data_IF_047267843525
#
_entry.id   IF_047267843525
#
_cell.length_a   1.000
_cell.length_b   1.000
_cell.length_c   1.000
_cell.angle_alpha   90.00
_cell.angle_beta   90.00
_cell.angle_gamma   90.00
#
_symmetry.space_group_name_H-M   'P 1'
#
loop_
_entity.id
_entity.type
_entity.pdbx_description
1 polymer ?
#
# COMPACT_ATOMS: atom_id res chain seq x y z
N UNK A 1 -49.83 -12.96 -21.40
CA UNK A 1 -48.72 -12.30 -22.48
C UNK A 1 -47.98 -12.11 -22.04
N UNK A 2 -46.68 -12.80 -22.26
CA UNK A 2 -44.66 -12.56 -21.74
C UNK A 2 -44.35 -12.51 -22.99
N UNK A 3 -43.51 -11.16 -23.04
CA UNK A 3 -43.31 -10.55 -24.01
C UNK A 3 -41.45 -11.64 -23.95
N UNK A 4 -41.21 -12.48 -24.29
CA UNK A 4 -40.04 -13.17 -24.58
C UNK A 4 -39.08 -12.08 -25.24
N UNK A 5 -37.73 -11.19 -24.52
CA UNK A 5 -37.10 -10.52 -25.20
C UNK A 5 -35.38 -11.65 -25.37
N UNK A 6 -35.12 -12.56 -25.36
CA UNK A 6 -34.01 -13.43 -26.17
C UNK A 6 -34.20 -14.45 -26.95
N UNK A 7 -35.77 -14.60 -27.73
CA UNK A 7 -35.35 -15.74 -28.52
C UNK A 7 -34.52 -15.38 -30.40
N UNK A 8 -34.11 -14.13 -30.44
CA UNK A 8 -33.34 -13.90 -31.24
C UNK A 8 -31.64 -13.86 -31.59
N UNK A 9 -31.37 -14.59 -30.47
CA UNK A 9 -29.36 -14.84 -31.13
C UNK A 9 -29.66 -16.80 -31.25
N UNK A 10 -30.00 -16.71 -32.43
CA UNK A 10 -29.30 -18.02 -32.82
C UNK A 10 -27.73 -17.93 -32.98
N UNK A 11 -27.15 -19.28 -32.82
CA UNK A 11 -26.07 -20.15 -33.38
C UNK A 11 -24.47 -19.55 -33.86
N UNK A 12 -23.80 -20.05 -32.70
CA UNK A 12 -22.95 -19.91 -33.48
C UNK A 12 -21.98 -19.22 -34.61
N UNK A 13 -20.73 -18.65 -33.75
CA UNK A 13 -20.13 -17.38 -34.78
C UNK A 13 -18.60 -17.40 -34.01
N UNK A 14 -17.62 -18.34 -34.56
CA UNK A 14 -15.99 -18.57 -33.58
C UNK A 14 -15.82 -16.97 -33.12
N UNK A 15 -15.11 -17.11 -32.04
CA UNK A 15 -14.35 -16.59 -31.19
C UNK A 15 -12.84 -16.37 -32.16
N UNK A 16 -12.32 -15.63 -32.26
CA UNK A 16 -11.04 -15.00 -32.48
C UNK A 16 -9.98 -15.79 -31.85
N UNK A 17 -9.11 -16.50 -32.83
CA UNK A 17 -8.04 -17.15 -31.80
C UNK A 17 -7.03 -16.52 -31.24
N UNK A 18 -6.84 -16.84 -30.11
CA UNK A 18 -5.46 -16.25 -29.30
C UNK A 18 -4.15 -16.35 -29.98
N UNK A 19 -3.74 -14.75 -30.14
CA UNK A 19 -2.29 -15.37 -30.76
C UNK A 19 -0.94 -16.05 -29.96
N UNK A 20 -0.40 -17.08 -30.84
CA UNK A 20 0.90 -17.50 -30.37
C UNK A 20 1.91 -17.19 -29.70
N UNK A 21 1.67 -16.32 -28.70
CA UNK A 21 3.28 -15.62 -27.58
C UNK A 21 3.10 -16.39 -26.43
N UNK A 22 2.46 -17.15 -26.45
CA UNK A 22 2.70 -17.73 -24.91
C UNK A 22 2.78 -19.33 -24.99
N UNK A 23 4.30 -19.35 -24.84
CA UNK A 23 5.19 -20.75 -24.77
C UNK A 23 6.12 -19.98 -24.20
N UNK A 24 6.43 -20.48 -23.02
CA UNK A 24 7.22 -20.19 -22.26
C UNK A 24 8.46 -21.62 -22.51
N UNK A 25 9.61 -20.90 -22.19
CA UNK A 25 10.73 -21.78 -22.64
C UNK A 25 11.16 -22.62 -21.60
N UNK A 26 11.25 -23.82 -21.79
CA UNK A 26 11.94 -24.96 -20.54
C UNK A 26 13.06 -24.41 -20.15
N UNK A 27 12.84 -24.83 -18.57
CA UNK A 27 13.90 -25.00 -17.76
C UNK A 27 15.15 -24.55 -17.36
N UNK A 28 15.54 -23.40 -16.19
CA UNK A 28 16.37 -23.42 -15.67
C UNK A 28 16.66 -24.11 -14.20
N UNK A 29 16.95 -25.04 -13.96
CA UNK A 29 17.02 -25.83 -12.45
C UNK A 29 16.36 -24.87 -11.40
N UNK A 30 15.82 -24.93 -10.32
CA UNK A 30 15.56 -24.05 -9.25
C UNK A 30 16.45 -23.84 -8.05
N UNK A 31 17.46 -23.03 -7.81
CA UNK A 31 18.36 -23.24 -6.24
C UNK A 31 17.47 -24.00 -5.18
N UNK A 32 17.45 -25.01 -4.66
CA UNK A 32 17.57 -25.88 -3.31
C UNK A 32 16.91 -24.73 -2.63
N UNK A 33 15.95 -24.86 -2.26
CA UNK A 33 14.68 -23.98 -1.58
C UNK A 33 15.22 -24.57 0.53
N UNK A 34 15.68 -23.78 0.89
CA UNK A 34 15.92 -24.17 2.17
C UNK A 34 14.55 -24.05 3.18
N UNK A 35 13.83 -25.49 3.31
CA UNK A 35 12.59 -25.68 3.90
C UNK A 35 12.51 -24.56 5.35
N UNK A 36 11.67 -23.38 5.41
CA UNK A 36 11.07 -22.28 6.39
C UNK A 36 10.59 -23.65 7.44
N UNK A 37 10.74 -24.04 8.78
CA UNK A 37 10.10 -25.28 9.80
C UNK A 37 8.62 -24.51 9.61
N UNK A 38 7.53 -25.74 9.73
CA UNK A 38 6.36 -25.29 10.02
C UNK A 38 6.32 -24.55 11.65
N UNK A 39 5.15 -23.45 11.26
CA UNK A 39 4.98 -23.22 12.80
C UNK A 39 4.30 -23.68 13.40
N UNK A 40 4.79 -23.44 14.87
CA UNK A 40 4.76 -24.74 16.09
C UNK A 40 3.26 -24.41 16.40
N UNK A 41 2.43 -25.43 16.23
CA UNK A 41 0.93 -25.46 16.29
C UNK A 41 0.50 -25.18 17.90
N UNK A 42 0.94 -24.47 19.06
CA UNK A 42 0.83 -24.51 19.92
C UNK A 42 1.44 -23.12 20.28
N UNK A 43 1.31 -21.83 19.76
CA UNK A 43 1.80 -20.67 20.85
C UNK A 43 -0.13 -20.18 21.31
N UNK A 44 0.00 -20.69 22.96
CA UNK A 44 -0.55 -20.03 23.55
C UNK A 44 -0.24 -18.53 23.52
N UNK A 45 -1.92 -17.59 23.30
CA UNK A 45 -1.22 -16.08 22.70
C UNK A 45 -0.84 -15.48 24.16
N UNK A 46 0.47 -15.00 23.51
CA UNK A 46 0.63 -14.21 24.63
C UNK A 46 -0.10 -13.24 25.20
N UNK A 47 -0.18 -13.45 26.79
CA UNK A 47 -1.18 -12.37 27.47
C UNK A 47 0.26 -11.47 28.32
N UNK A 48 0.49 -10.81 27.59
CA UNK A 48 0.65 -9.02 27.49
C UNK A 48 -0.04 -8.17 26.15
N UNK A 49 -1.18 -8.30 26.31
CA UNK A 49 -1.92 -7.28 25.10
C UNK A 49 -1.70 -5.94 26.22
N UNK A 50 -0.83 -5.32 25.60
CA UNK A 50 -0.90 -3.26 25.36
C UNK A 50 -2.15 -3.44 24.42
N UNK A 51 -3.38 -3.41 25.00
CA UNK A 51 -4.05 -3.02 23.50
C UNK A 51 -3.50 -2.09 22.68
N UNK A 52 -3.20 -2.44 21.62
CA UNK A 52 -3.00 -1.67 20.49
C UNK A 52 -4.27 -1.06 19.82
N UNK A 53 -4.68 0.39 19.75
CA UNK A 53 -5.53 0.73 19.54
C UNK A 53 -7.14 0.38 18.73
N UNK A 54 -7.98 -0.01 18.89
CA UNK A 54 -8.39 -0.13 17.46
C UNK A 54 -8.58 0.65 16.89
N UNK A 55 -8.63 0.70 15.14
CA UNK A 55 -8.83 1.25 13.82
C UNK A 55 -9.67 2.32 14.76
N UNK A 56 -11.10 2.17 14.77
CA UNK A 56 -11.42 3.45 14.82
C UNK A 56 -11.22 4.81 16.18
N UNK A 57 -10.64 4.31 16.78
CA UNK A 57 -10.03 4.88 18.18
C UNK A 57 -8.43 5.67 17.45
N UNK A 58 -7.72 4.65 16.83
CA UNK A 58 -6.51 5.68 16.17
C UNK A 58 -7.11 6.66 14.84
N UNK A 59 -8.13 6.52 13.70
CA UNK A 59 -8.71 7.28 13.40
C UNK A 59 -8.96 8.74 13.67
N UNK A 60 -10.33 8.17 15.15
CA UNK A 60 -10.53 9.48 16.04
C UNK A 60 -9.91 10.35 16.23
N UNK A 61 -8.77 9.92 16.74
CA UNK A 61 -7.17 10.60 17.78
C UNK A 61 -6.17 11.51 16.69
N UNK A 62 -6.25 11.10 15.14
CA UNK A 62 -5.50 11.79 14.35
C UNK A 62 -6.86 12.57 13.98
N UNK A 63 -7.92 12.47 13.47
CA UNK A 63 -8.87 13.26 13.12
C UNK A 63 -8.94 14.93 14.08
N UNK A 64 -9.17 14.45 15.82
CA UNK A 64 -9.14 14.99 16.51
C UNK A 64 -7.69 16.01 16.91
N UNK A 65 -6.40 15.38 16.82
CA UNK A 65 -5.37 16.26 16.83
C UNK A 65 -5.29 16.97 15.70
N UNK A 66 -5.72 16.52 14.68
CA UNK A 66 -5.53 17.82 13.44
C UNK A 66 -6.32 19.06 13.40
N UNK A 67 -7.30 18.60 13.94
CA UNK A 67 -8.77 19.76 14.15
C UNK A 67 -8.62 20.70 15.44
N UNK A 68 -8.19 19.83 16.41
CA UNK A 68 -7.94 20.51 17.56
C UNK A 68 -6.62 21.90 17.38
N UNK A 69 -5.77 20.94 16.57
CA UNK A 69 -4.58 22.29 16.02
C UNK A 69 -4.96 23.34 14.99
N UNK A 70 -6.49 23.26 14.50
CA UNK A 70 -6.61 23.66 13.62
C UNK A 70 -5.94 23.77 12.18
N UNK A 71 -5.61 22.53 11.84
CA UNK A 71 -4.85 21.99 10.59
C UNK A 71 -5.28 22.49 9.13
N UNK A 72 -6.58 22.58 9.17
CA UNK A 72 -7.47 23.22 8.00
C UNK A 72 -8.43 22.33 7.47
N UNK A 73 -8.32 22.12 5.81
CA UNK A 73 -9.38 21.32 4.98
C UNK A 73 -8.47 20.06 4.38
N UNK A 74 -6.97 20.78 4.38
CA UNK A 74 -6.27 19.97 3.51
C UNK A 74 -6.01 18.52 3.85
N UNK A 75 -6.86 17.23 4.16
CA UNK A 75 -6.46 16.11 4.78
C UNK A 75 -5.50 15.34 4.33
N UNK A 76 -4.81 15.60 2.93
CA UNK A 76 -3.61 14.77 2.58
C UNK A 76 -2.40 15.26 3.55
N UNK A 77 -1.96 16.65 4.36
CA UNK A 77 -1.20 16.47 4.95
C UNK A 77 -1.41 15.29 6.32
N UNK A 78 -2.48 15.26 7.21
CA UNK A 78 -2.16 14.12 8.81
C UNK A 78 -2.18 12.71 7.75
N UNK A 79 -2.91 13.08 6.95
CA UNK A 79 -2.50 11.17 5.76
C UNK A 79 -1.58 11.02 5.40
N UNK A 80 -0.83 12.11 4.86
CA UNK A 80 0.27 11.74 4.55
C UNK A 80 1.78 11.37 5.82
N UNK A 81 1.60 12.20 6.94
CA UNK A 81 2.51 12.24 8.37
C UNK A 81 1.86 10.41 8.91
N UNK A 82 0.89 10.23 8.62
CA UNK A 82 0.50 8.64 9.29
C UNK A 82 1.45 7.89 8.17
N UNK A 83 0.86 8.11 6.98
CA UNK A 83 2.02 7.19 6.05
C UNK A 83 3.14 6.69 6.03
N UNK A 84 3.84 8.22 6.44
CA UNK A 84 5.28 8.25 6.39
C UNK A 84 5.71 7.50 7.73
N UNK A 85 5.04 7.82 8.63
CA UNK A 85 5.18 6.66 10.13
C UNK A 85 5.15 5.36 9.82
N UNK A 86 3.95 5.00 8.77
CA UNK A 86 3.74 3.51 8.57
C UNK A 86 5.19 3.21 7.21
N UNK A 87 5.18 3.51 6.40
CA UNK A 87 6.52 3.48 5.71
C UNK A 87 7.67 3.61 6.44
N UNK A 88 7.99 3.74 8.15
CA UNK A 88 9.26 4.01 8.31
C UNK A 88 10.33 3.07 7.66
N UNK A 89 11.50 3.16 7.34
CA UNK A 89 12.12 2.08 6.89
C UNK A 89 12.65 1.12 7.86
N UNK A 90 13.08 1.63 9.18
CA UNK A 90 13.63 1.00 10.41
C UNK A 90 12.56 -0.12 10.94
N UNK A 91 12.50 -1.25 10.79
CA UNK A 91 11.49 -2.02 11.62
C UNK A 91 11.89 -2.76 12.66
N UNK A 92 10.90 -2.98 13.63
CA UNK A 92 11.84 -3.75 15.11
C UNK A 92 12.22 -3.43 15.75
N UNK A 93 12.29 -1.92 16.13
CA UNK A 93 12.08 -0.84 17.11
C UNK A 93 11.12 0.38 17.12
N UNK A 94 10.04 -0.37 17.80
CA UNK A 94 8.91 0.85 17.96
C UNK A 94 9.00 1.78 18.91
N UNK A 95 9.72 0.79 20.21
CA UNK A 95 9.66 2.04 21.21
C UNK A 95 10.79 3.36 21.21
N UNK A 96 11.86 2.89 20.79
CA UNK A 96 13.31 3.68 20.24
C UNK A 96 12.30 4.94 19.27
N UNK A 97 12.01 4.46 18.29
CA UNK A 97 11.33 4.73 17.31
C UNK A 97 10.87 6.02 17.44
N UNK A 98 9.78 5.62 18.74
CA UNK A 98 8.61 6.43 19.04
C UNK A 98 9.26 7.84 19.57
N UNK A 99 10.55 6.85 21.15
CA UNK A 99 11.49 8.16 21.37
C UNK A 99 12.12 9.19 20.42
N UNK A 100 12.42 8.54 19.33
CA UNK A 100 13.14 9.91 18.35
C UNK A 100 12.11 10.67 18.10
N UNK A 101 10.75 10.25 17.10
CA UNK A 101 9.97 11.20 16.90
C UNK A 101 9.80 12.02 17.66
N UNK A 102 9.11 11.87 18.92
CA UNK A 102 8.65 12.69 19.89
C UNK A 102 9.60 13.85 20.36
N UNK A 103 10.95 13.78 20.26
CA UNK A 103 11.41 14.43 20.45
C UNK A 103 11.90 15.81 18.96
N UNK A 104 11.21 15.84 17.70
CA UNK A 104 11.43 16.09 17.05
C UNK A 104 10.38 17.29 16.69
N UNK A 105 10.48 18.78 16.00
CA UNK A 105 9.96 19.47 15.78
C UNK A 105 8.80 19.43 14.83
N UNK A 106 7.91 20.33 14.40
CA UNK A 106 6.85 20.06 12.94
C UNK A 106 8.14 20.40 11.62
N UNK A 107 8.87 20.95 11.53
CA UNK A 107 9.62 21.10 10.56
C UNK A 107 10.70 20.03 10.39
N UNK A 108 11.23 19.14 11.54
CA UNK A 108 12.09 17.78 11.33
C UNK A 108 11.24 16.65 10.93
N UNK A 109 10.05 16.99 11.56
CA UNK A 109 8.56 15.72 10.86
C UNK A 109 8.47 15.63 9.23
N UNK A 110 8.22 17.31 8.89
CA UNK A 110 8.51 17.15 7.17
C UNK A 110 9.04 16.60 6.96
N UNK A 111 10.17 16.79 7.01
CA UNK A 111 11.69 16.02 6.59
C UNK A 111 11.66 14.72 6.72
N UNK A 112 11.18 14.12 7.56
CA UNK A 112 11.01 12.93 8.05
C UNK A 112 9.83 12.11 6.76
N UNK A 113 9.14 13.11 7.11
CA UNK A 113 7.69 12.94 5.80
C UNK A 113 8.69 12.33 4.22
N UNK A 114 9.55 13.25 3.68
CA UNK A 114 10.36 13.95 2.74
C UNK A 114 11.25 12.33 2.65
N UNK A 115 11.75 12.07 3.81
CA UNK A 115 12.88 11.18 3.61
C UNK A 115 11.71 9.01 3.44
N UNK A 116 10.67 9.40 4.44
CA UNK A 116 9.94 8.31 3.95
C UNK A 116 9.13 8.17 2.36
N UNK A 117 9.12 8.80 2.08
CA UNK A 117 9.07 9.00 0.53
C UNK A 117 9.98 8.69 -0.87
N UNK A 118 11.25 9.32 0.03
CA UNK A 118 12.40 9.27 -1.01
C UNK A 118 12.89 7.82 -0.89
N UNK A 119 12.82 7.18 -0.10
CA UNK A 119 13.22 6.19 0.34
C UNK A 119 12.36 4.67 -0.24
N UNK A 120 10.93 4.89 -0.15
CA UNK A 120 10.25 4.18 -0.68
C UNK A 120 10.26 4.36 -2.19
N UNK A 121 10.41 6.14 -2.78
CA UNK A 121 10.45 5.93 -4.18
C UNK A 121 11.67 5.03 -4.78
N UNK A 122 12.59 4.91 -4.12
CA UNK A 122 13.68 4.47 -4.68
C UNK A 122 13.79 2.97 -4.98
N UNK A 123 12.75 2.47 -4.37
CA UNK A 123 12.33 0.75 -4.37
C UNK A 123 10.91 0.66 -4.78
N UNK A 124 9.69 1.49 -4.90
CA UNK A 124 8.05 1.14 -5.21
C UNK A 124 8.39 2.48 -6.20
N UNK A 125 8.75 2.96 -7.07
CA UNK A 125 8.51 4.44 -7.58
C UNK A 125 7.33 4.70 -8.25
N UNK A 126 6.92 3.72 -8.53
CA UNK A 126 5.32 3.12 -9.00
C UNK A 126 4.15 3.32 -7.83
N UNK A 127 4.68 2.74 -7.02
CA UNK A 127 3.55 2.98 -5.90
C UNK A 127 3.73 4.54 -5.23
N UNK A 128 4.93 4.50 -5.04
CA UNK A 128 4.96 6.78 -4.73
C UNK A 128 4.37 7.42 -5.38
N UNK A 129 4.28 7.26 -6.80
CA UNK A 129 3.67 7.89 -7.41
C UNK A 129 2.34 7.77 -7.45
N UNK A 130 1.69 7.35 -7.49
CA UNK A 130 0.42 7.34 -7.04
C UNK A 130 0.32 7.80 -5.33
N UNK A 131 1.08 7.48 -4.58
CA UNK A 131 1.09 8.24 -3.05
C UNK A 131 1.78 9.77 -3.35
N UNK A 132 2.28 10.10 -4.12
CA UNK A 132 2.36 11.61 -4.26
C UNK A 132 0.96 12.52 -4.02
N UNK A 133 0.07 12.29 -4.23
CA UNK A 133 -1.20 13.14 -3.74
C UNK A 133 -1.14 13.40 -2.26
N UNK A 134 -0.46 12.71 -1.39
CA UNK A 134 -0.58 12.51 -0.03
C UNK A 134 1.03 13.21 0.75
N UNK A 135 2.09 13.09 -0.59
CA UNK A 135 3.59 13.70 0.34
C UNK A 135 3.26 14.94 -0.63
N UNK A 136 3.00 15.14 -1.67
CA UNK A 136 3.91 16.37 -2.50
C UNK A 136 3.22 17.84 -1.42
N UNK A 137 2.81 17.67 -0.36
CA UNK A 137 2.85 19.11 0.29
C UNK A 137 4.10 19.08 1.33
N UNK A 138 4.68 18.14 1.49
CA UNK A 138 5.69 18.45 2.33
C UNK A 138 7.00 18.74 1.39
N UNK A 139 6.88 18.86 0.28
CA UNK A 139 8.14 19.50 -1.03
C UNK A 139 8.04 21.02 -0.82
N UNK A 140 6.41 21.41 -0.08
CA UNK A 140 6.64 23.10 0.43
C UNK A 140 7.57 23.46 0.79
N UNK A 141 7.93 24.33 1.16
CA UNK A 141 9.06 25.56 2.26
C UNK A 141 8.08 26.47 2.67
N UNK A 142 6.96 26.69 2.48
CA UNK A 142 6.07 27.63 3.10
C UNK A 142 5.24 27.39 3.91
N UNK A 143 5.49 26.27 4.54
CA UNK A 143 4.71 25.59 5.93
C UNK A 143 4.50 27.09 6.76
N UNK A 144 3.44 27.48 7.32
CA UNK A 144 2.86 28.05 8.54
C UNK A 144 3.62 27.43 9.80
N UNK A 145 3.49 28.49 10.97
CA UNK A 145 3.80 28.22 12.44
C UNK A 145 2.31 26.93 12.84
N UNK A 146 1.34 27.54 12.46
CA UNK A 146 -0.09 26.55 12.71
C UNK A 146 -0.01 25.42 12.31
N UNK A 147 0.37 25.76 10.34
CA UNK A 147 0.49 23.73 9.68
C UNK A 147 1.63 22.89 10.47
N UNK A 148 2.31 23.88 11.06
CA UNK A 148 3.40 23.30 11.32
C UNK A 148 3.24 22.47 13.03
N UNK A 149 2.36 23.12 13.48
CA UNK A 149 1.94 22.45 15.09
C UNK A 149 1.20 21.87 14.89
N UNK A 150 0.28 22.01 13.71
CA UNK A 150 -0.66 21.06 13.29
C UNK A 150 0.04 19.66 12.94
N UNK A 151 0.54 19.04 11.98
CA UNK A 151 1.57 18.13 11.56
C UNK A 151 2.45 17.70 12.96
N UNK A 152 2.90 18.25 14.10
CA UNK A 152 3.47 17.48 15.11
C UNK A 152 2.14 17.33 16.05
N UNK A 153 1.08 17.74 15.88
CA UNK A 153 0.31 16.93 16.93
C UNK A 153 -0.15 15.92 16.61
N UNK A 154 -0.75 15.80 15.20
CA UNK A 154 -0.71 14.32 13.95
C UNK A 154 0.41 13.46 14.30
N UNK A 155 1.80 13.66 13.90
CA UNK A 155 2.48 12.69 13.93
C UNK A 155 2.41 12.20 16.11
N UNK A 156 2.32 13.15 16.56
CA UNK A 156 2.54 12.66 18.41
C UNK A 156 1.39 12.13 18.66
N UNK A 157 -0.28 12.11 17.96
CA UNK A 157 -1.12 11.66 18.25
C UNK A 157 -1.01 9.55 17.62
N UNK A 158 -0.43 10.13 16.41
CA UNK A 158 -0.07 8.55 15.68
C UNK A 158 0.60 8.11 16.40
N UNK A 159 1.62 8.39 17.09
CA UNK A 159 2.77 7.39 17.57
C UNK A 159 1.81 7.23 19.01
N UNK A 160 1.40 8.08 19.84
CA UNK A 160 0.68 7.54 20.84
C UNK A 160 -0.47 6.41 21.06
N UNK A 161 -1.09 6.57 19.80
CA UNK A 161 -1.83 5.29 19.01
C UNK A 161 -1.19 4.26 18.60
N UNK A 162 0.02 4.29 19.10
CA UNK A 162 0.74 2.85 18.54
C UNK A 162 0.91 2.65 17.00
N UNK A 163 0.62 3.29 15.88
CA UNK A 163 1.28 3.34 14.59
C UNK A 163 2.78 3.09 13.99
N UNK A 164 3.71 2.61 14.87
CA UNK A 164 4.88 2.08 14.88
C UNK A 164 4.68 0.56 15.64
N UNK A 165 4.21 -0.02 16.15
CA UNK A 165 3.43 -1.02 16.68
C UNK A 165 2.73 -1.50 15.83
N UNK A 166 1.76 -0.95 15.01
CA UNK A 166 1.51 -1.52 14.00
C UNK A 166 1.89 -1.83 12.67
N UNK A 167 2.88 -1.33 12.60
CA UNK A 167 3.45 -1.26 11.32
C UNK A 167 5.03 -1.35 10.74
N UNK A 168 5.89 -1.71 11.90
CA UNK A 168 7.00 -1.63 12.23
C UNK A 168 7.68 -3.15 12.68
N UNK A 169 6.52 -3.93 12.40
CA UNK A 169 7.28 -5.68 12.03
C UNK A 169 8.06 -5.50 10.94
N UNK A 170 9.40 -6.40 10.65
CA UNK A 170 9.56 -7.02 9.30
C UNK A 170 9.16 -7.85 9.08
N UNK A 171 8.25 -8.70 9.83
CA UNK A 171 7.37 -9.33 9.33
C UNK A 171 6.00 -8.45 8.94
N UNK A 172 5.52 -9.04 7.35
CA UNK A 172 4.65 -8.54 6.71
C UNK A 172 3.18 -8.52 7.19
N UNK A 173 3.03 -9.92 7.95
CA UNK A 173 1.88 -10.36 8.71
C UNK A 173 1.06 -9.75 9.92
N UNK A 174 2.29 -9.19 10.74
CA UNK A 174 2.15 -8.28 12.33
C UNK A 174 1.48 -7.13 11.53
N UNK A 175 2.00 -6.17 10.18
CA UNK A 175 1.92 -5.28 9.75
C UNK A 175 0.46 -5.12 9.06
N UNK A 176 -0.40 -5.96 9.11
CA UNK A 176 -1.61 -5.92 8.13
C UNK A 176 -3.01 -5.96 9.27
N UNK A 177 -2.57 -6.28 10.46
CA UNK A 177 -3.52 -6.11 11.83
C UNK A 177 -4.91 -5.22 11.05
N UNK A 178 -4.42 -4.04 10.71
CA UNK A 178 -5.09 -2.60 11.31
C UNK A 178 -4.68 -2.03 9.64
N UNK A 179 -5.94 -1.68 9.20
CA UNK A 179 -5.30 -0.53 7.87
C UNK A 179 -5.50 0.40 8.37
N UNK A 180 -4.91 1.21 8.59
CA UNK A 180 -4.23 2.86 9.33
C UNK A 180 -5.04 3.85 8.51
N UNK A 181 -4.73 3.53 6.88
CA UNK A 181 -4.71 4.47 5.87
C UNK A 181 -6.38 4.79 6.11
N UNK A 182 -7.11 3.66 6.11
CA UNK A 182 -8.59 3.68 5.66
C UNK A 182 -9.24 4.57 7.18
N UNK A 183 -8.71 4.18 8.19
CA UNK A 183 -8.97 5.06 9.32
C UNK A 183 -8.98 6.11 9.72
N UNK A 184 -7.58 6.49 9.46
CA UNK A 184 -7.35 7.88 9.01
C UNK A 184 -8.26 8.83 7.93
N UNK A 185 -8.44 8.31 6.95
CA UNK A 185 -9.02 9.27 5.65
C UNK A 185 -10.53 9.12 5.93
N UNK A 186 -11.08 8.24 6.36
CA UNK A 186 -12.96 7.79 6.63
C UNK A 186 -13.26 8.73 8.00
N UNK A 187 -12.06 9.37 8.81
CA UNK A 187 -12.08 10.13 10.10
C UNK A 187 -12.21 11.51 9.98
N UNK A 188 -11.21 11.56 8.70
CA UNK A 188 -10.80 12.97 8.50
C UNK A 188 -11.71 13.86 7.11
N UNK A 189 -12.63 12.58 6.35
CA UNK A 189 -13.44 13.27 5.59
C UNK A 189 -14.64 13.95 6.50
N UNK A 190 -15.02 15.48 5.80
CA UNK A 190 -16.65 15.64 6.47
C UNK A 190 -17.32 15.07 6.58
N UNK A 191 -18.32 14.54 7.09
CA UNK A 191 -19.62 13.81 6.37
C UNK A 191 -20.76 14.08 5.26
N UNK A 192 -20.65 15.39 4.69
CA UNK A 192 -20.95 15.52 3.26
C UNK A 192 -19.74 14.73 2.12
N UNK A 193 -18.85 15.04 2.29
CA UNK A 193 -17.84 13.95 1.13
C UNK A 193 -17.91 12.74 0.94
N UNK A 194 -18.04 11.98 2.46
CA UNK A 194 -18.54 10.53 2.66
C UNK A 194 -19.32 10.28 1.65
N UNK A 195 -21.01 11.38 1.65
CA UNK A 195 -22.09 10.86 1.32
C UNK A 195 -22.19 11.46 -0.22
N UNK A 196 -21.32 12.19 -0.66
CA UNK A 196 -21.47 12.51 -2.40
C UNK A 196 -20.29 11.49 -2.94
N UNK A 197 -19.34 11.17 -2.58
CA UNK A 197 -18.81 9.63 -3.36
C UNK A 197 -19.25 8.42 -2.90
N UNK A 198 -19.80 8.24 -2.21
CA UNK A 198 -20.87 7.14 -2.28
C UNK A 198 -20.07 5.62 -1.56
N UNK A 199 -18.78 6.32 -1.02
CA UNK A 199 -17.50 5.24 -0.40
C UNK A 199 -17.62 4.54 0.90
N UNK A 200 -17.91 3.59 1.44
CA UNK A 200 -18.00 3.17 2.41
C UNK A 200 -16.87 1.87 2.44
N UNK A 201 -16.90 2.06 3.85
CA UNK A 201 -15.18 1.62 4.43
C UNK A 201 -15.98 0.12 4.74
N UNK A 202 -15.53 -0.55 4.05
CA UNK A 202 -15.87 -2.06 4.14
C UNK A 202 -15.27 -2.59 5.48
N UNK A 203 -15.76 -3.57 6.87
CA UNK A 203 -16.01 -3.24 8.10
C UNK A 203 -14.85 -4.78 7.80
N UNK A 204 -13.27 -4.80 8.24
CA UNK A 204 -12.69 -5.76 8.26
C UNK A 204 -13.01 -7.18 8.62
N UNK A 205 -14.03 -7.98 9.49
CA UNK A 205 -14.98 -9.19 9.47
C UNK A 205 -15.64 -9.39 8.09
N UNK A 206 -16.24 -8.49 7.00
CA UNK A 206 -16.63 -8.75 6.00
C UNK A 206 -15.62 -9.18 5.22
N UNK A 207 -14.44 -7.92 5.23
CA UNK A 207 -13.39 -8.53 4.25
C UNK A 207 -13.14 -9.88 4.08
N UNK A 208 -12.93 -10.43 5.52
CA UNK A 208 -12.19 -11.59 5.81
C UNK A 208 -13.20 -12.62 5.64
N UNK A 209 -14.48 -12.29 5.33
CA UNK A 209 -15.42 -13.14 5.14
C UNK A 209 -15.51 -13.48 3.84
N UNK A 210 -15.18 -12.18 3.00
CA UNK A 210 -15.00 -12.18 1.27
C UNK A 210 -13.91 -13.04 1.00
N UNK A 211 -12.78 -12.99 1.64
CA UNK A 211 -11.65 -13.32 1.27
C UNK A 211 -11.20 -15.08 1.22
N UNK A 212 -12.33 -15.73 2.61
CA UNK A 212 -12.46 -16.99 2.07
C UNK A 212 -13.48 -17.34 1.25
N UNK A 213 -14.42 -16.59 1.00
CA UNK A 213 -14.97 -16.87 -0.73
C UNK A 213 -14.32 -17.20 -1.81
N UNK A 214 -13.36 -15.93 -2.13
CA UNK A 214 -12.85 -15.52 -3.30
C UNK A 214 -11.66 -17.08 -3.18
N UNK A 215 -10.79 -17.22 -2.30
CA UNK A 215 -10.09 -17.90 -1.82
C UNK A 215 -10.17 -18.93 -0.80
N UNK A 216 -11.13 -20.09 -1.11
CA UNK A 216 -11.56 -21.20 -0.46
C UNK A 216 -10.34 -21.81 0.76
N UNK A 217 -10.73 -22.69 2.26
CA UNK A 217 -9.88 -23.58 2.50
C UNK A 217 -9.52 -25.02 2.19
N UNK A 218 -10.51 -25.26 0.86
CA UNK A 218 -9.77 -26.73 0.26
C UNK A 218 -10.01 -26.23 -1.24
N UNK A 219 -8.67 -27.25 -1.77
CA UNK A 219 -8.97 -27.19 -3.58
C UNK A 219 -9.87 -28.31 -3.99
N UNK A 220 -11.14 -27.95 -3.54
CA UNK A 220 -12.21 -29.18 -3.69
C UNK A 220 -13.28 -28.45 -3.83
N UNK A 221 -13.79 -26.90 -3.61
CA UNK A 221 -14.90 -26.69 -4.04
C UNK A 221 -15.24 -26.93 -6.19
N UNK A 222 -16.20 -26.85 -6.11
CA UNK A 222 -16.94 -27.12 -7.44
C UNK A 222 -16.24 -26.02 -8.19
N UNK A 223 -15.02 -26.02 -8.77
CA UNK A 223 -14.23 -24.95 -10.09
C UNK A 223 -15.21 -24.78 -11.23
N UNK A 224 -16.83 -24.97 -10.95
CA UNK A 224 -17.26 -24.81 -12.43
C UNK A 224 -17.57 -23.12 -12.33
N UNK A 225 -17.50 -22.35 -10.49
CA UNK A 225 -17.87 -21.26 -10.88
C UNK A 225 -16.78 -20.14 -11.55
N UNK A 226 -15.50 -20.58 -11.79
CA UNK A 226 -14.49 -19.99 -12.43
C UNK A 226 -13.37 -18.49 -11.94
N UNK A 227 -14.58 -17.95 -10.97
CA UNK A 227 -14.36 -16.66 -10.07
C UNK A 227 -13.13 -16.95 -8.78
N UNK A 228 -13.38 -18.24 -8.05
CA UNK A 228 -12.90 -18.92 -7.00
C UNK A 228 -11.42 -19.13 -7.08
N UNK A 229 -10.70 -18.36 -6.43
CA UNK A 229 -9.25 -19.02 -6.20
C UNK A 229 -8.88 -20.50 -5.77
N UNK A 230 -9.78 -21.37 -5.50
CA UNK A 230 -9.96 -22.64 -5.22
C UNK A 230 -8.39 -22.90 -5.37
N UNK A 231 -8.03 -23.25 -6.28
CA UNK A 231 -6.34 -23.93 -6.05
C UNK A 231 -5.32 -22.32 -6.16
N UNK A 232 -5.47 -21.40 -5.06
CA UNK A 232 -4.30 -20.53 -5.28
C UNK A 232 -3.56 -20.68 -5.16
N UNK A 233 -2.49 -20.45 -6.21
CA UNK A 233 -0.73 -20.83 -6.14
C UNK A 233 0.01 -19.28 -7.08
N UNK A 234 0.89 -19.12 -6.76
CA UNK A 234 2.28 -18.28 -7.26
C UNK A 234 1.78 -18.03 -8.19
N UNK A 235 1.81 -16.69 -8.76
CA UNK A 235 1.63 -15.70 -10.46
C UNK A 235 0.54 -16.15 -10.59
N UNK A 236 -1.09 -16.12 -9.73
CA UNK A 236 -2.08 -15.68 -10.15
C UNK A 236 -2.53 -13.97 -9.98
N UNK A 237 -3.25 -13.83 -10.35
CA UNK A 237 -3.41 -12.27 -10.12
C UNK A 237 -5.15 -11.96 -9.21
N UNK A 238 -4.85 -11.22 -8.29
CA UNK A 238 -5.99 -10.76 -7.85
C UNK A 238 -6.59 -9.21 -7.86
N UNK A 239 -7.30 -9.18 -8.14
CA UNK A 239 -7.92 -7.88 -8.54
C UNK A 239 -9.09 -6.99 -7.78
N UNK A 240 -9.13 -6.13 -7.39
CA UNK A 240 -10.11 -4.87 -7.02
C UNK A 240 -9.84 -3.66 -7.33
N UNK A 241 -11.63 -3.52 -8.43
CA UNK A 241 -11.67 -2.72 -9.37
C UNK A 241 -12.54 -1.03 -8.57
N UNK A 242 -12.79 -1.21 -7.27
CA UNK A 242 -12.94 -0.22 -6.14
C UNK A 242 -12.30 -0.53 -4.49
N UNK A 243 -11.29 -0.44 -4.82
CA UNK A 243 -10.49 -1.11 -3.68
C UNK A 243 -10.30 0.20 -2.79
N UNK A 244 -10.75 1.04 -2.87
CA UNK A 244 -10.65 2.13 -1.44
C UNK A 244 -9.08 1.95 -1.20
N UNK A 245 -8.82 2.44 0.18
CA UNK A 245 -7.31 1.67 0.42
C UNK A 245 -6.94 0.49 0.51
N UNK A 246 -7.56 -0.60 0.08
CA UNK A 246 -6.99 -1.76 -0.24
C UNK A 246 -7.50 -2.59 1.17
N UNK A 247 -8.03 -2.35 1.44
CA UNK A 247 -8.80 -3.35 2.70
C UNK A 247 -9.18 -4.62 2.48
N UNK A 248 -9.47 -5.19 1.22
CA UNK A 248 -10.09 -6.78 0.46
C UNK A 248 -8.31 -6.94 0.12
N UNK A 249 -7.62 -6.48 -0.06
CA UNK A 249 -6.33 -7.03 -0.37
C UNK A 249 -5.92 -7.41 0.87
N UNK A 250 -5.90 -6.33 1.70
CA UNK A 250 -5.38 -6.66 3.42
C UNK A 250 -5.85 -8.58 3.78
N UNK A 251 -7.30 -8.34 3.59
CA UNK A 251 -7.62 -9.68 4.00
C UNK A 251 -7.35 -11.01 2.94
N UNK A 252 -7.11 -10.96 2.06
CA UNK A 252 -6.79 -11.81 1.00
C UNK A 252 -4.93 -12.27 1.03
N UNK A 253 -4.43 -10.80 1.22
CA UNK A 253 -2.94 -11.08 1.65
C UNK A 253 -2.79 -11.98 3.24
N UNK A 254 -3.45 -12.07 4.09
CA UNK A 254 -3.55 -12.72 5.49
C UNK A 254 -3.79 -14.06 5.29
N UNK A 255 -5.29 -13.81 4.54
CA UNK A 255 -5.60 -15.41 4.01
C UNK A 255 -4.39 -16.45 3.39
N UNK A 256 -3.92 -15.92 2.10
CA UNK A 256 -2.81 -16.51 1.62
C UNK A 256 -1.97 -16.75 2.44
N UNK A 257 -1.58 -16.12 3.71
CA UNK A 257 -0.48 -16.56 4.22
C UNK A 257 -0.95 -17.32 5.46
N UNK A 258 -2.39 -17.21 5.84
CA UNK A 258 -2.35 -18.64 6.89
C UNK A 258 -2.20 -19.94 6.14
N UNK A 259 -2.71 -19.61 4.94
CA UNK A 259 -2.27 -21.16 3.76
C UNK A 259 -0.83 -21.75 3.42
N UNK A 260 -0.15 -20.74 4.54
CA UNK A 260 1.63 -20.99 4.04
C UNK A 260 2.01 -20.69 2.56
N UNK A 261 0.89 -19.55 1.83
CA UNK A 261 1.75 -18.95 0.64
C UNK A 261 2.18 -17.37 0.69
N UNK A 262 3.28 -16.88 0.12
CA UNK A 262 3.73 -15.59 0.48
C UNK A 262 2.77 -14.97 -0.61
N UNK A 263 2.23 -13.51 -0.16
CA UNK A 263 1.26 -12.46 -1.23
C UNK A 263 2.44 -11.79 -2.22
N UNK A 264 3.24 -11.93 -1.89
CA UNK A 264 4.87 -11.32 -2.79
C UNK A 264 4.75 -12.02 -4.18
N UNK A 265 4.23 -13.38 -4.36
CA UNK A 265 4.42 -14.06 -5.21
C UNK A 265 2.69 -14.12 -6.34
N UNK A 266 2.57 -13.36 -5.38
CA UNK A 266 0.76 -13.12 -6.06
C UNK A 266 1.31 -11.64 -7.08
N UNK A 267 -0.40 -11.26 -8.12
CA UNK A 267 -0.19 -10.15 -9.10
C UNK A 267 -1.06 -9.29 -8.33
N UNK A 268 -1.28 -8.12 -8.21
CA UNK A 268 -2.43 -7.48 -7.11
C UNK A 268 -2.65 -6.32 -8.30
N UNK A 269 -3.79 -5.73 -8.36
CA UNK A 269 -4.26 -4.36 -8.89
C UNK A 269 -5.17 -4.31 -8.78
N UNK A 270 -5.28 -2.83 -7.91
CA UNK A 270 -6.77 -2.04 -7.52
C UNK A 270 -6.81 -1.08 -8.45
N UNK A 271 -8.01 -0.61 -8.40
CA UNK A 271 -8.17 0.93 -9.03
C UNK A 271 -9.22 1.38 -8.15
N UNK A 272 -9.15 2.75 -8.07
CA UNK A 272 -9.83 3.41 -6.84
C UNK A 272 -9.74 5.11 -7.53
N UNK A 273 -10.96 5.32 -7.62
CA UNK A 273 -11.30 6.96 -8.29
C UNK A 273 -11.11 8.20 -7.39
N UNK A 274 -10.72 7.42 -6.11
CA UNK A 274 -10.25 8.84 -5.20
C UNK A 274 -8.90 9.02 -5.19
N UNK A 275 -8.05 10.20 -5.32
CA UNK A 275 -6.66 10.18 -5.21
C UNK A 275 -6.61 9.54 -3.72
N UNK A 276 -6.85 10.29 -3.17
CA UNK A 276 -6.37 10.05 -1.65
C UNK A 276 -6.52 8.65 -1.18
N UNK A 277 -7.61 7.68 -1.50
CA UNK A 277 -7.92 6.85 -1.01
C UNK A 277 -7.26 5.39 -1.77
N UNK A 278 -6.35 5.73 -3.30
CA UNK A 278 -5.60 5.29 -3.97
C UNK A 278 -4.35 5.60 -3.60
N UNK A 279 -3.67 6.64 -2.93
CA UNK A 279 -2.47 6.82 -2.53
C UNK A 279 -2.94 6.19 -0.75
N UNK A 280 -3.57 5.95 -0.18
CA UNK A 280 -3.36 5.06 0.93
C UNK A 280 -3.49 3.38 0.59
N UNK A 281 -3.87 2.96 -0.66
CA UNK A 281 -3.43 1.59 -1.09
C UNK A 281 -2.27 1.35 -1.62
N UNK A 282 -1.90 2.52 -1.94
CA UNK A 282 -0.90 2.44 -2.52
C UNK A 282 0.51 2.42 -0.91
N UNK A 283 -0.01 3.09 -0.44
CA UNK A 283 0.78 3.11 0.93
C UNK A 283 0.48 1.51 1.52
N UNK A 284 -0.65 1.06 1.62
CA UNK A 284 -1.19 -0.02 2.00
C UNK A 284 -0.41 -1.68 1.60
N UNK A 285 0.02 -1.31 0.20
CA UNK A 285 0.26 -2.31 -0.76
C UNK A 285 1.96 -2.77 -0.05
N UNK A 286 2.44 -1.66 0.12
CA UNK A 286 4.19 -1.53 0.26
C UNK A 286 3.66 -1.86 1.81
N UNK A 287 3.33 -1.58 3.28
CA UNK A 287 3.07 -2.22 4.34
C UNK A 287 2.86 -3.20 4.44
N UNK A 288 1.81 -3.79 3.61
CA UNK A 288 1.81 -5.75 3.98
C UNK A 288 2.19 -6.19 2.87
N UNK A 289 3.53 -5.44 2.24
CA UNK A 289 4.21 -6.61 1.71
C UNK A 289 3.64 -7.88 0.73
N UNK A 290 2.80 -6.89 -0.22
CA UNK A 290 2.35 -7.53 -1.56
C UNK A 290 3.23 -8.07 -2.89
N UNK A 291 4.56 -7.68 -2.32
CA UNK A 291 5.48 -7.33 -3.49
C UNK A 291 5.37 -7.09 -4.73
N UNK A 292 6.66 -7.30 -5.84
CA UNK A 292 6.88 -6.31 -6.40
C UNK A 292 5.43 -6.09 -7.36
N UNK A 293 4.92 -7.34 -7.51
CA UNK A 293 3.36 -7.39 -9.07
C UNK A 293 2.52 -6.82 -8.59
N UNK A 294 2.49 -5.52 -7.29
CA UNK A 294 1.34 -4.83 -6.94
C UNK A 294 1.48 -3.57 -7.66
N UNK A 295 0.07 -3.60 -7.91
CA UNK A 295 -0.09 -1.89 -8.78
C UNK A 295 -1.70 -1.22 -8.50
N UNK A 296 -1.23 -0.19 -8.36
CA UNK A 296 -2.65 0.93 -8.26
C UNK A 296 -2.89 1.80 -9.23
N UNK A 297 -3.95 2.18 -9.46
CA UNK A 297 -4.53 3.03 -10.70
C UNK A 297 -5.35 3.57 -10.43
N UNK A 298 -5.55 4.96 -10.40
CA UNK A 298 -6.42 6.06 -10.25
C UNK A 298 -7.44 6.39 -11.17
N UNK A 299 -8.71 6.31 -11.08
CA UNK A 299 -9.52 6.53 -12.43
C UNK A 299 -10.83 5.50 -12.36
N UNK A 300 -11.90 6.42 -12.80
CA UNK A 300 -13.21 5.63 -12.90
C UNK A 300 -13.38 4.49 -13.68
N UNK A 301 -13.67 3.20 -12.75
CA UNK A 301 -13.67 1.93 -13.30
C UNK A 301 -14.48 1.94 -14.47
N UNK A 302 -15.87 2.34 -14.62
CA UNK A 302 -16.90 2.40 -15.50
C UNK A 302 -16.60 3.31 -16.71
N UNK A 303 -15.69 4.64 -16.60
CA UNK A 303 -15.51 4.85 -17.78
C UNK A 303 -14.16 4.92 -18.46
N UNK A 304 -13.29 4.47 -17.83
CA UNK A 304 -11.89 4.37 -18.37
C UNK A 304 -11.10 3.40 -18.57
N UNK A 305 -11.91 2.10 -19.49
CA UNK A 305 -12.09 0.43 -19.12
C UNK A 305 -10.60 -0.05 -19.08
N UNK A 306 -9.48 0.30 -19.19
CA UNK A 306 -8.29 -0.22 -19.33
C UNK A 306 -7.17 0.09 -18.65
N UNK A 307 -7.19 0.27 -17.64
CA UNK A 307 -6.59 0.67 -16.02
C UNK A 307 -5.37 -0.16 -16.05
N UNK A 308 -5.01 -1.26 -16.05
CA UNK A 308 -4.35 -1.70 -16.07
C UNK A 308 -3.69 -1.72 -16.84
N UNK A 309 -3.31 -1.91 -18.45
CA UNK A 309 -2.59 -1.08 -18.83
C UNK A 309 -2.01 0.14 -18.67
N UNK A 310 -2.71 0.83 -18.38
CA UNK A 310 -2.29 2.37 -17.58
C UNK A 310 -1.01 1.82 -16.65
N UNK A 311 -1.74 1.32 -15.67
CA UNK A 311 -1.20 0.91 -14.12
C UNK A 311 0.31 0.39 -14.44
N UNK A 312 0.43 -0.69 -15.84
CA UNK A 312 1.90 -1.11 -16.03
C UNK A 312 2.41 0.19 -16.64
N UNK A 313 1.72 0.62 -17.72
CA UNK A 313 2.84 1.86 -18.01
C UNK A 313 3.54 2.96 -17.27
N UNK A 314 2.71 3.47 -16.18
CA UNK A 314 2.93 4.21 -15.01
C UNK A 314 3.69 3.72 -14.56
N UNK A 315 4.09 2.51 -13.89
CA UNK A 315 5.16 1.66 -13.39
C UNK A 315 6.07 1.69 -14.03
N UNK A 316 6.32 1.52 -14.98
CA UNK A 316 7.27 1.96 -16.17
C UNK A 316 7.63 3.32 -16.22
N UNK A 317 6.98 4.08 -16.62
CA UNK A 317 7.32 5.36 -16.85
C UNK A 317 8.29 5.86 -14.92
N UNK A 318 7.80 5.30 -14.36
CA UNK A 318 8.53 5.62 -13.28
C UNK A 318 9.60 4.68 -12.73
N UNK A 319 9.67 3.73 -12.87
CA UNK A 319 11.30 3.22 -12.89
C UNK A 319 12.36 3.68 -13.74
N UNK A 320 11.76 4.07 -15.02
CA UNK A 320 12.57 4.62 -16.05
C UNK A 320 12.66 6.33 -15.44
N UNK A 321 12.18 6.89 -14.84
CA UNK A 321 12.31 7.94 -14.51
C UNK A 321 13.33 8.04 -13.22
N UNK A 322 13.31 7.03 -12.41
CA UNK A 322 14.12 6.55 -11.07
C UNK A 322 15.44 6.10 -11.47
N UNK A 323 15.92 5.37 -12.41
CA UNK A 323 16.73 5.26 -12.96
C UNK A 323 18.13 5.97 -13.75
N UNK A 324 17.12 7.32 -14.67
CA UNK A 324 17.67 8.20 -15.07
C UNK A 324 18.13 9.10 -13.49
N UNK A 325 17.25 9.31 -12.58
CA UNK A 325 18.11 10.24 -11.81
C UNK A 325 18.90 9.68 -10.77
N UNK A 326 18.83 8.22 -10.10
CA UNK A 326 19.97 7.20 -9.43
C UNK A 326 21.35 7.73 -10.64
N UNK A 327 20.88 7.29 -11.57
CA UNK A 327 22.31 7.08 -12.61
C UNK A 327 22.99 8.97 -12.53
N UNK A 328 22.25 9.79 -13.06
CA UNK A 328 22.65 11.19 -12.70
C UNK A 328 23.42 11.43 -11.08
N UNK A 329 22.55 11.23 -10.25
CA UNK A 329 23.22 10.92 -8.95
C UNK A 329 24.70 10.49 -9.02
N UNK A 330 24.63 8.83 -9.04
CA UNK A 330 25.87 8.66 -9.42
C UNK A 330 27.00 9.12 -9.96
N UNK A 331 26.57 9.44 -11.16
CA UNK A 331 28.16 10.73 -11.95
C UNK A 331 27.97 11.89 -10.84
N UNK A 332 27.59 12.54 -10.55
CA UNK A 332 27.19 14.15 -9.80
C UNK A 332 28.62 13.34 -8.48
N UNK A 333 28.23 12.34 -7.86
CA UNK A 333 29.04 11.26 -6.65
C UNK A 333 30.44 11.13 -7.35
N UNK A 334 30.56 10.67 -8.57
CA UNK A 334 31.43 10.45 -9.16
C UNK A 334 32.38 11.08 -9.66
N UNK A 335 31.97 12.46 -10.20
CA UNK A 335 32.60 14.24 -10.58
C UNK A 335 33.47 14.32 -9.19
N UNK A 336 32.62 14.63 -8.25
CA UNK A 336 32.78 15.29 -6.60
C UNK A 336 34.16 14.28 -6.33
N UNK A 337 33.83 12.94 -6.24
CA UNK A 337 34.88 12.01 -6.10
C UNK A 337 36.55 12.52 -6.26
N UNK A 338 36.31 12.26 -7.86
CA UNK A 338 37.65 12.81 -8.25
C UNK A 338 38.33 14.29 -8.15
N UNK A 339 37.32 15.20 -8.12
CA UNK A 339 37.78 16.63 -8.17
C UNK A 339 38.67 16.30 -6.41
N UNK A 340 37.75 15.53 -5.59
CA UNK A 340 38.76 15.63 -4.05
C UNK A 340 39.93 15.19 -4.18
N UNK A 341 40.11 13.66 -4.86
CA UNK A 341 41.48 13.46 -5.36
C UNK A 341 42.82 14.20 -6.00
N UNK A 342 42.27 14.98 -7.06
CA UNK A 342 43.07 15.72 -7.62
C UNK A 342 43.30 16.80 -6.77
N UNK A 343 42.45 17.34 -5.74
CA UNK A 343 42.90 18.52 -5.19
C UNK A 343 43.72 17.79 -4.34
N UNK A 344 43.38 16.45 -3.54
CA UNK A 344 44.83 16.10 -2.93
C UNK A 344 45.63 15.88 -3.18
N UNK A 345 46.35 15.73 -5.17
CA UNK A 345 47.69 14.99 -5.11
C UNK A 345 47.76 16.70 -5.54
N UNK A 346 47.09 17.56 -5.80
CA UNK A 346 47.97 18.84 -5.84
C UNK A 346 48.15 19.38 -4.58
N UNK A 347 47.91 18.99 -3.52
CA UNK A 347 48.35 19.13 -2.12
C UNK A 347 49.64 18.50 -1.13
N UNK A 348 50.15 17.28 -2.07
CA UNK A 348 51.31 16.47 -2.22
C UNK A 348 52.27 17.34 -2.78
#
# INVERSE_FOLDING_TARGET
MQLDLFAELGNESELPAVPPTFQARPNATPPATKAVPPPDSRRSLPQFAVHLSGGPTFGEAIADAWHRAHGGSRIEIPVGVVAALALWPIRDYPRDLAQFFNRLNGKEIVQCVREAAAYHWMRRPDLIGVAHTIFSWADQDDHTKHELHAIYEVARAAIRHNVLDHTGSSNPYDNADIDLMSWTITNLRSHGATKGLGEYHTPPEITDVMSRFVIPDGGGGDVSAGWALADAKPGMSILDPCAGTGGMFRSAAQHLRYKGLDPADFTWFAQEIDPTAAAGCAVNMIVWGLGPMAMVACGDTLAEGDMWNRAVEHRREMEERRDRMAGAAAMAAAIEGAQRLLSAAEAA
#
